data_IF_816868890786
#
_entry.id   IF_816868890786
#
_cell.length_a   1.000
_cell.length_b   1.000
_cell.length_c   1.000
_cell.angle_alpha   90.00
_cell.angle_beta   90.00
_cell.angle_gamma   90.00
#
_symmetry.space_group_name_H-M   'P 1'
#
loop_
_entity.id
_entity.type
_entity.pdbx_description
1 polymer ?
#
# COMPACT_ATOMS: atom_id res chain seq x y z
N UNK A 1 0.95 26.52 11.62
CA UNK A 1 -0.17 25.62 10.61
C UNK A 1 -0.62 24.57 11.62
N UNK A 2 -1.78 24.50 11.55
CA UNK A 2 -2.72 23.35 12.36
C UNK A 2 -2.28 22.56 11.25
N UNK A 3 -1.84 20.99 11.04
CA UNK A 3 -1.90 20.07 10.44
C UNK A 3 -2.92 19.19 10.38
N UNK A 4 -3.29 19.48 9.50
CA UNK A 4 -4.61 19.08 8.83
C UNK A 4 -5.25 17.14 9.65
N UNK A 5 -5.50 16.99 10.50
CA UNK A 5 -5.50 15.55 11.27
C UNK A 5 -6.27 14.88 10.05
N UNK A 6 -7.46 15.42 9.23
CA UNK A 6 -7.53 14.69 7.95
C UNK A 6 -6.42 14.40 7.53
N UNK A 7 -5.71 14.76 6.87
CA UNK A 7 -4.71 15.13 5.83
C UNK A 7 -3.28 14.05 6.51
N UNK A 8 -3.36 13.90 8.18
CA UNK A 8 -2.47 12.89 9.03
C UNK A 8 -2.96 11.57 8.72
N UNK A 9 -4.32 11.47 8.99
CA UNK A 9 -4.85 10.73 9.33
C UNK A 9 -4.76 9.43 7.74
N UNK A 10 -5.43 10.26 6.77
CA UNK A 10 -5.55 9.82 5.21
C UNK A 10 -3.57 9.36 4.66
N UNK A 11 -2.81 10.10 5.31
CA UNK A 11 -1.15 9.82 5.08
C UNK A 11 -0.84 8.13 6.08
N UNK A 12 -1.25 8.15 7.13
CA UNK A 12 -1.30 6.97 7.87
C UNK A 12 -1.81 6.03 7.51
N UNK A 13 -2.93 6.14 7.01
CA UNK A 13 -3.78 5.06 6.26
C UNK A 13 -2.93 4.33 4.56
N UNK A 14 -2.72 5.09 3.91
CA UNK A 14 -1.78 4.82 2.60
C UNK A 14 -0.44 4.38 3.09
N UNK A 15 -0.44 4.46 4.14
CA UNK A 15 1.30 4.23 4.70
C UNK A 15 0.84 2.71 5.38
N UNK A 16 -0.43 2.63 5.60
CA UNK A 16 -0.26 1.40 6.52
C UNK A 16 -1.06 0.22 5.25
N UNK A 17 -1.89 0.85 4.22
CA UNK A 17 -2.26 0.09 2.89
C UNK A 17 -0.92 -0.21 2.17
N UNK A 18 0.05 0.58 2.09
CA UNK A 18 1.51 0.11 1.53
C UNK A 18 2.12 -0.99 2.19
N UNK A 19 1.91 -1.16 3.67
CA UNK A 19 2.70 -2.50 4.15
C UNK A 19 2.09 -3.39 4.22
N UNK A 20 0.81 -3.38 4.36
CA UNK A 20 -0.57 -4.32 3.98
C UNK A 20 -0.02 -4.59 2.62
N UNK A 21 0.14 -4.05 1.61
CA UNK A 21 -0.07 -5.05 0.20
C UNK A 21 1.88 -5.50 -0.09
N UNK A 22 3.10 -4.84 0.63
CA UNK A 22 4.20 -5.06 0.94
C UNK A 22 4.28 -6.97 1.61
N UNK A 23 3.50 -6.49 2.60
CA UNK A 23 3.31 -8.25 3.82
C UNK A 23 2.71 -9.15 2.20
N UNK A 24 1.46 -8.41 1.39
CA UNK A 24 1.25 -9.78 1.43
C UNK A 24 1.79 -10.24 0.27
N UNK A 25 2.28 -9.51 -0.77
CA UNK A 25 3.63 -10.19 -1.54
C UNK A 25 4.64 -11.02 -0.91
N UNK A 26 5.41 -10.46 0.39
CA UNK A 26 6.36 -11.03 1.19
C UNK A 26 6.03 -12.47 1.32
N UNK A 27 4.16 -12.55 1.56
CA UNK A 27 3.75 -14.03 2.16
C UNK A 27 3.38 -14.11 0.96
N UNK A 28 3.23 -14.41 0.20
CA UNK A 28 3.32 -14.98 -1.51
C UNK A 28 4.18 -15.40 -1.76
N UNK A 29 5.36 -14.82 -1.70
CA UNK A 29 7.17 -15.22 -2.25
C UNK A 29 7.88 -15.93 -1.13
N UNK A 30 7.03 -16.22 0.20
CA UNK A 30 7.93 -16.71 0.97
C UNK A 30 6.93 -18.06 1.79
N UNK A 31 5.37 -17.78 1.54
CA UNK A 31 5.07 -18.59 2.05
C UNK A 31 4.26 -19.50 1.69
N UNK A 32 4.05 -19.54 0.32
CA UNK A 32 3.92 -20.34 -0.85
C UNK A 32 3.63 -22.09 -0.36
N UNK A 33 3.92 -22.43 0.87
CA UNK A 33 3.91 -23.39 0.87
C UNK A 33 2.79 -24.57 1.19
N UNK A 34 2.14 -24.65 -0.28
CA UNK A 34 0.47 -24.78 0.23
C UNK A 34 -0.34 -24.55 -1.60
N UNK A 35 0.44 -25.13 -2.57
CA UNK A 35 -0.29 -25.10 -4.19
C UNK A 35 -0.78 -26.30 -3.94
N UNK A 36 -1.69 -26.86 -2.55
CA UNK A 36 -2.24 -28.20 -2.72
C UNK A 36 -3.68 -28.16 -3.43
N UNK A 37 -4.25 -26.90 -3.26
CA UNK A 37 -5.62 -26.92 -3.51
C UNK A 37 -5.99 -25.57 -4.31
N UNK A 38 -5.18 -24.68 -4.06
CA UNK A 38 -4.83 -23.12 -4.81
C UNK A 38 -4.49 -23.28 -6.26
N UNK A 39 -4.88 -22.58 -7.31
CA UNK A 39 -3.95 -22.95 -7.87
C UNK A 39 -3.69 -21.95 -8.44
N UNK A 40 -2.61 -21.72 -9.68
CA UNK A 40 -1.66 -20.73 -10.30
C UNK A 40 -2.26 -19.83 -10.00
N UNK A 41 -3.45 -19.71 -10.68
CA UNK A 41 -4.11 -18.56 -11.32
C UNK A 41 -4.91 -17.54 -9.83
N UNK A 42 -5.18 -18.70 -8.64
CA UNK A 42 -5.32 -17.93 -7.52
C UNK A 42 -4.60 -16.83 -6.83
N UNK A 43 -3.16 -17.60 -6.92
CA UNK A 43 -1.62 -17.47 -6.39
C UNK A 43 -1.77 -15.94 -7.35
N UNK A 44 -1.64 -15.49 -8.48
CA UNK A 44 -1.58 -14.79 -9.75
C UNK A 44 -2.59 -13.95 -9.11
N UNK A 45 -3.98 -13.75 -8.94
CA UNK A 45 -4.73 -13.12 -8.84
C UNK A 45 -4.33 -12.22 -7.16
N UNK A 46 -4.14 -12.84 -6.09
CA UNK A 46 -3.67 -12.67 -5.14
C UNK A 46 -2.29 -11.41 -5.28
N UNK A 47 -1.47 -11.62 -5.93
CA UNK A 47 -0.52 -10.69 -5.90
C UNK A 47 -1.02 -9.59 -7.18
N UNK A 48 -1.59 -9.81 -7.85
CA UNK A 48 -1.94 -8.36 -8.76
C UNK A 48 -2.75 -7.51 -7.69
N UNK A 49 -4.14 -8.00 -7.02
CA UNK A 49 -4.83 -7.14 -5.57
C UNK A 49 -3.63 -6.78 -4.65
N UNK A 50 -2.67 -7.52 -3.83
CA UNK A 50 -1.51 -6.74 -3.64
C UNK A 50 -0.84 -5.82 -4.50
N UNK A 51 -0.68 -5.90 -5.38
CA UNK A 51 0.29 -5.08 -6.16
C UNK A 51 -0.40 -3.95 -6.62
N UNK A 52 -2.06 -3.73 -7.07
CA UNK A 52 -2.78 -2.64 -6.90
C UNK A 52 -2.95 -2.21 -6.05
N UNK A 53 -3.24 -2.38 -4.76
CA UNK A 53 -3.04 -2.03 -3.35
C UNK A 53 -2.02 -0.73 -3.01
N UNK A 54 -0.62 -1.60 -3.58
CA UNK A 54 0.73 -1.31 -3.22
C UNK A 54 0.51 0.54 -4.34
N UNK A 55 0.17 0.06 -5.60
CA UNK A 55 0.06 1.11 -6.70
C UNK A 55 -0.81 2.41 -6.06
N UNK A 56 -1.69 2.32 -5.49
CA UNK A 56 -3.05 3.11 -4.98
C UNK A 56 -2.34 4.10 -3.80
N UNK A 57 -1.59 2.79 -2.92
CA UNK A 57 -0.72 3.30 -1.88
C UNK A 57 -0.03 4.37 -2.17
N UNK A 58 0.81 4.57 -2.77
CA UNK A 58 2.11 4.99 -3.38
C UNK A 58 0.97 6.28 -4.00
N UNK A 59 0.30 6.16 -4.68
CA UNK A 59 -0.43 7.32 -5.80
C UNK A 59 -1.03 8.29 -4.54
N UNK A 60 -1.40 7.75 -3.47
CA UNK A 60 -2.42 7.93 -2.35
C UNK A 60 -1.35 9.32 -1.44
N UNK A 61 0.25 8.35 -1.40
CA UNK A 61 1.16 9.55 -0.45
C UNK A 61 1.65 9.97 -1.24
N UNK A 62 2.45 10.11 -3.10
CA UNK A 62 2.67 10.91 -3.71
C UNK A 62 2.23 12.03 -3.66
N UNK A 63 0.32 12.21 -3.98
CA UNK A 63 -0.40 13.26 -3.61
C UNK A 63 -0.67 13.85 -2.82
N UNK A 64 -0.51 13.18 -1.53
CA UNK A 64 -0.12 14.13 -0.10
C UNK A 64 0.65 14.76 -0.03
N UNK A 65 2.04 14.20 -0.41
CA UNK A 65 3.54 14.75 -0.55
C UNK A 65 3.13 16.37 -1.45
N UNK A 66 2.97 15.91 -2.85
CA UNK A 66 3.03 16.80 -3.78
C UNK A 66 1.95 17.94 -3.30
N UNK A 67 0.54 17.50 -3.36
CA UNK A 67 -0.90 18.95 -3.02
C UNK A 67 -0.05 19.34 -1.24
N UNK A 68 0.40 18.84 -0.42
CA UNK A 68 0.33 19.02 1.09
C UNK A 68 1.13 18.83 2.29
N UNK A 69 2.58 18.67 1.36
CA UNK A 69 4.09 18.83 1.80
C UNK A 69 4.61 20.26 1.32
N UNK A 70 3.59 21.24 0.76
CA UNK A 70 4.19 22.39 1.12
C UNK A 70 4.61 23.64 2.20
N UNK A 71 4.63 23.18 3.50
CA UNK A 71 4.75 23.34 4.26
C UNK A 71 6.13 23.44 5.17
N UNK A 72 6.89 23.25 4.66
CA UNK A 72 8.78 23.13 5.25
C UNK A 72 9.68 23.91 4.37
N UNK A 73 9.17 25.40 3.98
CA UNK A 73 9.99 26.04 3.62
C UNK A 73 9.66 27.56 4.06
N UNK A 74 10.15 27.48 5.37
CA UNK A 74 10.66 28.91 5.92
C UNK A 74 11.67 28.04 7.14
#
# INVERSE_FOLDING_TARGET
MNRSRVIIALKAQAKADREKALMALDLLENQAVGIGDHTANDFMQDAQEALSLLVDADDKLEAIEKYFNSSENI
#
